data_IF_389609730949
#
_entry.id   IF_389609730949
#
_cell.length_a   1.000
_cell.length_b   1.000
_cell.length_c   1.000
_cell.angle_alpha   90.00
_cell.angle_beta   90.00
_cell.angle_gamma   90.00
#
_symmetry.space_group_name_H-M   'P 1'
#
loop_
_entity.id
_entity.type
_entity.pdbx_description
1 polymer ?
#
# COMPACT_ATOMS: atom_id res chain seq x y z
N UNK A 1 -0.38 -5.22 -16.15
CA UNK A 1 -0.35 -4.22 -14.86
C UNK A 1 0.46 -5.23 -13.23
N UNK A 2 1.00 -4.32 -12.75
CA UNK A 2 1.37 -5.05 -11.53
C UNK A 2 0.72 -4.31 -10.31
N UNK A 3 0.04 -5.11 -9.72
CA UNK A 3 -0.68 -4.76 -8.01
C UNK A 3 0.20 -5.66 -6.94
N UNK A 4 0.71 -4.43 -6.40
CA UNK A 4 1.11 -4.63 -4.59
C UNK A 4 0.10 -4.99 -3.60
N UNK A 5 -0.24 -5.89 -3.01
CA UNK A 5 -0.45 -5.73 -1.78
C UNK A 5 0.21 -5.90 -0.51
N UNK A 6 -0.11 -4.56 0.19
CA UNK A 6 0.79 -4.48 1.51
C UNK A 6 0.12 -5.48 2.07
N UNK A 7 0.93 -6.63 2.99
CA UNK A 7 0.62 -7.97 3.64
C UNK A 7 1.39 -8.31 4.80
N UNK A 8 0.92 -9.07 5.72
CA UNK A 8 1.42 -9.49 7.04
C UNK A 8 1.40 -11.17 6.89
N UNK A 9 2.01 -11.76 7.13
CA UNK A 9 1.74 -13.58 7.32
C UNK A 9 0.28 -13.40 8.10
N UNK A 10 -0.76 -14.95 7.80
CA UNK A 10 -1.53 -14.92 8.79
C UNK A 10 -1.37 -16.38 8.63
N UNK A 11 -0.56 -16.65 9.56
CA UNK A 11 -0.52 -17.98 10.21
C UNK A 11 0.65 -18.51 9.19
N UNK A 12 0.62 -20.54 8.88
CA UNK A 12 1.72 -20.75 8.37
C UNK A 12 1.66 -20.50 6.82
N UNK A 13 0.30 -20.40 5.81
CA UNK A 13 0.38 -20.61 4.87
C UNK A 13 -0.25 -19.14 4.00
N UNK A 14 -0.94 -18.82 4.82
CA UNK A 14 -2.03 -17.38 4.38
C UNK A 14 -1.35 -16.10 4.78
N UNK A 15 -1.64 -14.66 4.02
CA UNK A 15 -1.23 -13.61 3.71
C UNK A 15 -2.35 -12.61 4.12
N UNK A 16 -2.84 -11.67 4.82
CA UNK A 16 -3.80 -10.64 5.02
C UNK A 16 -3.46 -9.17 4.50
N UNK A 17 -3.77 -8.23 4.58
CA UNK A 17 -3.57 -6.60 4.28
C UNK A 17 -3.30 -6.43 5.82
N UNK A 18 -2.28 -6.06 6.16
CA UNK A 18 -1.56 -5.51 6.72
C UNK A 18 -2.22 -4.43 7.44
N UNK A 19 -1.91 -3.88 8.94
CA UNK A 19 -2.88 -3.21 9.64
C UNK A 19 -1.95 -1.85 9.23
N UNK A 20 -2.51 -0.91 9.37
CA UNK A 20 -1.84 0.83 9.85
C UNK A 20 -1.14 1.16 8.30
N UNK A 21 -0.26 1.83 8.55
CA UNK A 21 0.38 2.62 7.27
C UNK A 21 1.17 1.51 6.54
N UNK A 22 1.06 1.56 5.27
CA UNK A 22 1.44 0.51 4.12
C UNK A 22 2.93 0.51 4.37
N UNK A 23 3.59 1.60 4.50
CA UNK A 23 5.25 1.87 4.31
C UNK A 23 5.47 1.13 5.85
N UNK A 24 4.89 0.52 6.57
CA UNK A 24 5.40 -0.25 7.51
C UNK A 24 4.96 -1.79 7.38
N UNK A 25 4.20 -2.12 6.57
CA UNK A 25 3.90 -3.41 6.11
C UNK A 25 5.37 -4.22 5.54
N UNK A 26 5.07 -5.48 6.10
CA UNK A 26 6.65 -6.23 6.27
C UNK A 26 6.48 -6.73 5.25
N UNK A 27 5.92 -6.79 4.16
CA UNK A 27 5.79 -7.21 2.72
C UNK A 27 4.83 -6.54 2.15
N UNK A 28 5.40 -7.26 -0.02
CA UNK A 28 4.55 -6.67 -0.30
C UNK A 28 4.38 -7.71 -1.34
N UNK A 29 3.39 -8.45 -1.38
CA UNK A 29 2.42 -9.40 -2.20
C UNK A 29 2.83 -9.06 -3.40
N UNK A 30 3.59 -9.30 -5.12
CA UNK A 30 3.58 -8.88 -6.09
C UNK A 30 2.26 -9.89 -6.80
N UNK A 31 1.44 -9.34 -7.29
CA UNK A 31 0.44 -9.88 -8.63
C UNK A 31 0.78 -9.36 -9.59
N UNK A 32 0.93 -10.18 -11.35
CA UNK A 32 0.95 -9.55 -12.68
C UNK A 32 -0.40 -9.99 -12.90
N UNK A 33 -1.29 -8.81 -13.75
CA UNK A 33 -2.32 -9.32 -14.47
C UNK A 33 -1.82 -9.37 -15.44
N UNK A 34 -2.30 -10.57 -16.11
CA UNK A 34 -2.09 -11.02 -17.40
C UNK A 34 -3.59 -11.70 -18.03
N UNK A 35 -4.09 -10.84 -18.92
CA UNK A 35 -5.49 -11.19 -19.44
C UNK A 35 -6.63 -11.57 -19.06
N UNK A 36 -6.57 -10.47 -17.47
CA UNK A 36 -7.66 -10.44 -16.48
C UNK A 36 -7.94 -11.52 -15.98
N UNK A 37 -6.21 -12.39 -15.67
CA UNK A 37 -5.56 -13.27 -14.58
C UNK A 37 -4.67 -12.79 -13.55
N UNK A 38 -4.88 -12.77 -12.36
CA UNK A 38 -3.51 -12.70 -11.69
C UNK A 38 -2.84 -13.79 -11.35
N UNK A 39 -1.69 -13.38 -11.22
CA UNK A 39 -0.64 -14.59 -11.16
C UNK A 39 0.09 -14.04 -9.90
N UNK A 40 0.23 -14.75 -8.86
CA UNK A 40 1.53 -14.12 -8.43
C UNK A 40 3.37 -14.26 -8.39
N UNK A 41 3.47 -13.21 -8.87
CA UNK A 41 4.85 -13.06 -9.72
C UNK A 41 6.09 -13.37 -8.34
N UNK A 42 5.97 -12.47 -7.28
CA UNK A 42 6.99 -12.17 -6.31
C UNK A 42 6.23 -11.66 -4.73
N UNK A 43 7.16 -12.17 -3.73
CA UNK A 43 6.83 -11.84 -2.12
C UNK A 43 8.36 -10.81 -2.49
N UNK A 44 8.27 -9.19 -1.97
CA UNK A 44 9.22 -8.41 -1.54
C UNK A 44 9.28 -7.87 -0.39
N UNK A 45 10.04 -8.36 0.37
CA UNK A 45 10.18 -7.44 1.88
C UNK A 45 10.41 -6.11 1.82
N UNK A 46 10.12 -5.56 3.24
CA UNK A 46 9.93 -4.09 2.88
C UNK A 46 11.03 -3.92 4.06
N UNK A 47 12.32 -3.85 3.78
CA UNK A 47 13.60 -3.41 4.87
C UNK A 47 13.37 -2.40 5.92
N UNK A 48 12.14 -1.22 5.47
CA UNK A 48 11.46 -0.16 6.54
C UNK A 48 10.46 -0.53 7.18
N UNK A 49 10.27 -1.58 7.27
CA UNK A 49 8.84 -2.15 8.13
C UNK A 49 8.66 -1.49 9.04
N UNK A 50 10.33 -2.19 10.31
CA UNK A 50 10.42 -1.74 11.51
C UNK A 50 11.13 -0.64 11.70
N UNK A 51 11.13 0.24 10.30
CA UNK A 51 12.05 1.93 11.06
C UNK A 51 10.54 2.69 11.67
N UNK A 52 10.71 2.98 12.85
CA UNK A 52 9.81 3.62 13.56
C UNK A 52 9.38 5.00 12.85
N UNK A 53 7.66 5.01 13.18
CA UNK A 53 7.20 6.50 12.78
C UNK A 53 7.75 7.56 13.84
N UNK A 54 8.51 8.64 13.21
CA UNK A 54 9.02 9.75 13.84
C UNK A 54 8.09 10.98 15.21
N UNK A 55 6.94 10.32 14.36
CA UNK A 55 5.80 10.97 15.34
C UNK A 55 5.40 10.27 16.95
N UNK A 56 6.14 9.20 17.32
CA UNK A 56 5.49 8.60 18.61
C UNK A 56 6.48 9.75 19.82
N UNK A 57 6.62 10.85 19.53
CA UNK A 57 7.14 12.23 20.91
C UNK A 57 6.79 13.34 20.67
N UNK A 58 6.18 13.03 22.37
CA UNK A 58 6.13 14.63 22.13
C UNK A 58 7.15 15.64 22.41
N UNK A 59 6.67 16.88 21.40
CA UNK A 59 7.72 18.26 21.99
C UNK A 59 9.23 18.18 22.13
N UNK A 60 9.42 18.19 20.98
CA UNK A 60 11.12 19.00 20.29
C UNK A 60 11.76 19.37 19.36
N UNK A 61 11.83 20.42 19.11
CA UNK A 61 12.25 21.02 17.96
C UNK A 61 13.90 20.47 17.30
N UNK A 62 13.58 19.94 16.83
CA UNK A 62 15.31 19.33 16.30
C UNK A 62 15.65 18.37 15.28
N UNK A 63 16.38 19.40 14.30
CA UNK A 63 16.28 18.58 12.59
C UNK A 63 17.17 17.28 12.68
N UNK A 64 17.03 16.22 12.56
CA UNK A 64 17.68 15.18 12.33
C UNK A 64 17.00 13.94 11.29
N UNK A 65 17.97 13.59 10.32
CA UNK A 65 17.52 13.33 9.32
C UNK A 65 17.30 11.84 9.23
N UNK A 66 16.17 11.26 9.78
CA UNK A 66 15.74 10.14 9.67
C UNK A 66 14.42 9.80 8.46
N UNK A 67 14.86 8.52 8.07
CA UNK A 67 13.68 7.98 6.75
C UNK A 67 12.38 8.08 7.02
N UNK A 68 11.77 9.29 6.97
CA UNK A 68 9.98 9.77 7.42
C UNK A 68 10.02 10.77 6.63
N UNK A 69 8.69 9.86 5.77
CA UNK A 69 8.22 11.26 4.87
C UNK A 69 8.68 10.91 3.60
N UNK A 70 9.39 12.01 2.37
CA UNK A 70 9.50 11.66 1.33
C UNK A 70 10.49 10.89 1.20
N UNK A 71 10.99 10.53 1.67
CA UNK A 71 12.50 10.22 1.31
C UNK A 71 12.61 8.74 1.62
N UNK A 72 11.53 8.13 2.49
CA UNK A 72 11.09 6.73 2.75
C UNK A 72 10.12 6.37 1.20
N UNK A 73 9.32 7.49 1.40
CA UNK A 73 8.72 6.67 0.00
C UNK A 73 8.99 6.76 -1.64
N UNK A 74 9.92 7.62 -1.13
CA UNK A 74 11.23 7.73 -2.36
C UNK A 74 11.68 6.14 -2.79
N UNK A 75 12.17 5.70 -1.52
CA UNK A 75 13.12 4.46 -1.21
C UNK A 75 12.53 3.30 -1.89
N UNK A 76 10.82 2.80 -1.40
CA UNK A 76 10.36 2.49 -1.50
C UNK A 76 9.57 2.21 -3.09
N UNK A 77 9.83 3.34 -3.57
CA UNK A 77 8.87 3.80 -5.03
C UNK A 77 10.42 3.27 -5.83
N UNK A 78 11.85 3.25 -5.33
CA UNK A 78 12.66 3.79 -6.10
C UNK A 78 13.23 1.79 -6.03
N UNK A 79 13.14 1.29 -4.80
CA UNK A 79 13.75 0.36 -4.65
C UNK A 79 12.49 -1.38 -4.58
N UNK A 80 11.53 -1.07 -3.81
CA UNK A 80 10.64 -2.25 -3.53
C UNK A 80 9.29 -2.33 -4.17
N UNK A 81 9.27 -1.10 -4.67
CA UNK A 81 7.74 -0.88 -5.56
C UNK A 81 7.49 0.02 -7.11
N UNK A 82 9.13 -0.46 -7.56
CA UNK A 82 9.51 0.00 -8.77
C UNK A 82 9.01 0.20 -10.24
N UNK A 83 8.12 -1.34 -10.28
CA UNK A 83 7.32 -1.61 -11.11
C UNK A 83 5.46 -1.43 -10.74
N UNK A 84 5.67 -1.16 -9.61
CA UNK A 84 4.29 -1.10 -9.38
C UNK A 84 3.33 -0.30 -9.98
N UNK A 85 1.99 -0.51 -10.50
CA UNK A 85 0.97 0.91 -10.90
C UNK A 85 -0.29 0.50 -9.83
N UNK A 86 -0.30 -0.37 -9.19
CA UNK A 86 -1.23 -0.38 -8.08
C UNK A 86 -0.84 -0.68 -6.84
N UNK A 87 -1.19 -0.11 -5.79
CA UNK A 87 -0.77 -0.74 -4.37
C UNK A 87 -2.24 -0.37 -3.69
N UNK A 88 -2.18 -1.72 -3.05
CA UNK A 88 -3.38 -2.09 -1.91
C UNK A 88 -2.84 -2.28 -0.28
N UNK A 89 -3.81 -1.20 -0.01
CA UNK A 89 -3.14 -1.12 1.83
C UNK A 89 -4.61 -0.87 2.57
N UNK A 90 -3.85 -1.37 4.18
CA UNK A 90 -4.70 -1.02 5.02
C UNK A 90 -5.10 0.12 5.42
N UNK A 91 -4.02 1.13 4.95
CA UNK A 91 -4.07 2.71 5.59
C UNK A 91 -2.74 3.40 4.56
N UNK A 92 -3.34 4.25 4.44
CA UNK A 92 -1.77 5.62 3.95
C UNK A 92 -2.16 6.56 4.45
N UNK A 93 -0.95 7.63 5.12
CA UNK A 93 -1.49 9.30 5.36
C UNK A 93 -1.25 10.25 4.02
N UNK A 94 -1.73 11.23 3.75
CA UNK A 94 -1.95 12.20 2.42
C UNK A 94 -0.72 12.45 1.89
N UNK A 95 0.33 12.48 3.03
CA UNK A 95 1.56 12.42 1.83
C UNK A 95 2.13 11.53 0.83
N UNK A 96 2.06 10.21 1.85
CA UNK A 96 2.25 9.21 0.78
C UNK A 96 1.27 9.00 -0.15
N UNK A 97 -0.13 8.92 0.03
CA UNK A 97 -0.61 8.51 -1.22
C UNK A 97 -0.85 10.12 -2.08
N UNK A 98 -0.12 11.10 -2.29
CA UNK A 98 -0.02 12.42 -2.55
C UNK A 98 1.43 12.06 -3.63
N UNK A 99 2.28 11.43 -2.93
CA UNK A 99 3.40 11.17 -3.56
C UNK A 99 3.43 10.16 -4.64
N UNK A 100 2.75 9.09 -3.75
CA UNK A 100 2.58 7.67 -5.24
C UNK A 100 1.77 8.20 -6.31
N UNK A 101 0.82 8.84 -5.53
CA UNK A 101 0.02 9.63 -7.25
C UNK A 101 0.75 10.42 -8.08
N UNK A 102 1.55 11.28 -7.51
CA UNK A 102 2.86 11.82 -8.29
C UNK A 102 3.51 11.16 -9.31
N UNK A 103 3.75 9.89 -8.70
CA UNK A 103 4.88 9.23 -9.22
C UNK A 103 4.00 8.01 -10.23
N UNK A 104 2.62 8.52 -10.55
CA UNK A 104 2.04 7.56 -11.45
C UNK A 104 1.63 5.81 -11.37
N UNK A 105 1.59 6.46 -9.37
CA UNK A 105 1.07 4.69 -8.89
C UNK A 105 -0.02 5.04 -8.12
N UNK A 106 -1.70 3.92 -8.66
CA UNK A 106 -2.88 4.14 -8.04
C UNK A 106 -2.62 3.33 -6.85
N UNK A 107 -3.53 4.25 -5.62
CA UNK A 107 -3.63 3.37 -4.62
C UNK A 107 -5.15 3.40 -4.35
N UNK A 108 -5.05 1.78 -3.88
CA UNK A 108 -6.83 1.44 -3.31
C UNK A 108 -6.38 0.92 -1.80
N UNK A 109 -7.89 0.76 -0.91
CA UNK A 109 -7.73 -0.05 0.61
C UNK A 109 -8.76 -0.54 0.45
N UNK A 110 -8.45 -1.91 1.69
CA UNK A 110 -8.94 -2.76 2.06
C UNK A 110 -9.17 -2.80 3.50
N UNK A 111 -9.79 -3.49 4.27
CA UNK A 111 -9.95 -3.39 5.36
C UNK A 111 -8.74 -4.23 5.53
N UNK A 112 -7.89 -3.72 6.99
CA UNK A 112 -7.12 -4.60 7.54
C UNK A 112 -7.33 -5.88 8.06
N UNK A 113 -6.52 -7.12 7.75
CA UNK A 113 -6.88 -8.52 8.43
C UNK A 113 -7.45 -9.34 7.33
N UNK A 114 -8.33 -8.83 6.08
CA UNK A 114 -9.00 -9.39 5.23
C UNK A 114 -7.94 -10.11 4.33
N UNK A 115 -7.94 -11.37 3.74
CA UNK A 115 -7.25 -12.53 3.32
C UNK A 115 -6.56 -11.63 1.81
N UNK A 116 -5.63 -11.47 1.88
CA UNK A 116 -4.85 -10.93 0.20
C UNK A 116 -5.44 -11.90 -0.88
N UNK A 117 -5.54 -13.00 -1.01
CA UNK A 117 -6.76 -13.64 -1.90
C UNK A 117 -8.33 -12.65 -2.14
N UNK A 118 -8.37 -12.21 -1.56
CA UNK A 118 -10.33 -11.99 -1.58
C UNK A 118 -9.94 -10.42 -1.65
N UNK A 119 -8.71 -10.10 -1.56
CA UNK A 119 -8.51 -8.27 -2.00
C UNK A 119 -8.47 -8.53 -3.07
N UNK A 120 -7.06 -9.40 -3.78
CA UNK A 120 -6.90 -9.64 -5.10
C UNK A 120 -8.26 -10.18 -6.43
N UNK A 121 -8.91 -10.89 -5.65
CA UNK A 121 -10.35 -11.42 -6.48
C UNK A 121 -11.06 -9.96 -6.80
N UNK A 122 -11.42 -8.98 -5.61
CA UNK A 122 -12.12 -7.83 -5.90
C UNK A 122 -11.88 -7.14 -6.72
N UNK A 123 -10.26 -6.94 -6.61
CA UNK A 123 -9.37 -5.48 -7.83
C UNK A 123 -9.84 -6.21 -9.10
N UNK A 124 -9.99 -7.47 -9.37
CA UNK A 124 -9.25 -8.03 -10.44
C UNK A 124 -10.81 -7.95 -11.48
N UNK A 125 -11.48 -8.25 -10.58
CA UNK A 125 -13.75 -8.13 -10.52
C UNK A 125 -13.89 -7.22 -11.44
N UNK A 126 -13.10 -5.98 -10.34
CA UNK A 126 -13.56 -4.78 -10.79
C UNK A 126 -12.48 -4.38 -12.26
N UNK A 127 -11.52 -4.68 -12.03
CA UNK A 127 -10.53 -4.21 -13.64
C UNK A 127 -11.17 -4.91 -14.61
N UNK A 128 -11.70 -5.85 -14.50
CA UNK A 128 -12.45 -6.38 -15.45
C UNK A 128 -13.30 -6.16 -16.11
N UNK A 129 -14.15 -4.87 -15.34
CA UNK A 129 -15.47 -4.01 -15.98
C UNK A 129 -15.18 -2.86 -16.49
N UNK A 130 -13.24 -2.46 -16.65
CA UNK A 130 -12.66 -1.63 -17.41
C UNK A 130 -13.09 -0.44 -16.57
N UNK A 131 -12.88 -0.71 -14.94
CA UNK A 131 -12.56 0.61 -13.94
C UNK A 131 -11.17 -0.27 -13.27
N UNK A 132 -9.99 0.29 -13.23
CA UNK A 132 -9.28 0.05 -11.88
C UNK A 132 -10.08 0.29 -11.12
N UNK A 133 -9.76 -0.17 -9.45
CA UNK A 133 -10.91 -0.01 -8.55
C UNK A 133 -10.26 1.75 -8.37
N UNK A 134 -11.24 2.12 -7.71
CA UNK A 134 -11.17 3.76 -7.98
C UNK A 134 -10.23 3.83 -6.34
N UNK A 135 -9.38 4.82 -6.89
CA UNK A 135 -8.93 5.34 -5.34
C UNK A 135 -10.36 5.31 -4.04
N UNK A 136 -9.95 4.51 -3.35
CA UNK A 136 -10.15 4.51 -1.97
C UNK A 136 -9.46 5.99 -1.42
N UNK A 137 -9.41 6.52 -0.44
CA UNK A 137 -8.36 6.99 0.78
C UNK A 137 -9.45 6.37 1.97
N UNK A 138 -8.52 5.96 2.84
CA UNK A 138 -8.79 5.61 3.98
C UNK A 138 -8.34 6.07 4.95
N UNK A 139 -9.44 7.73 5.53
CA UNK A 139 -9.70 8.39 6.27
C UNK A 139 -10.50 8.48 7.32
N UNK A 140 -9.91 8.69 8.38
CA UNK A 140 -11.23 8.95 9.74
C UNK A 140 -11.37 7.14 10.19
N UNK A 141 -10.90 6.37 9.85
CA UNK A 141 -11.42 4.82 10.13
C UNK A 141 -12.27 4.18 8.74
N UNK A 142 -12.65 4.99 7.94
CA UNK A 142 -13.90 4.70 6.92
C UNK A 142 -13.05 4.54 5.52
N UNK A 143 -13.27 3.98 4.05
CA UNK A 143 -12.84 4.63 3.11
C UNK A 143 -13.58 5.49 2.21
N UNK A 144 -13.39 6.63 2.29
CA UNK A 144 -13.64 8.04 1.38
C UNK A 144 -12.92 8.11 0.03
N UNK A 145 -14.33 8.92 -0.69
CA UNK A 145 -13.68 9.31 -2.17
C UNK A 145 -12.76 10.70 -1.77
N UNK A 146 -11.37 10.39 -2.55
CA UNK A 146 -10.34 11.43 -2.27
C UNK A 146 -11.05 13.04 -2.97
N UNK A 147 -12.28 12.81 -3.55
CA UNK A 147 -13.09 13.85 -3.40
C UNK A 147 -13.90 14.56 -2.61
N UNK A 148 -13.93 13.66 -1.56
CA UNK A 148 -14.60 13.73 0.06
C UNK A 148 -13.69 14.27 0.64
N UNK A 149 -12.59 14.57 0.27
CA UNK A 149 -11.24 14.98 1.40
C UNK A 149 -11.06 16.39 1.07
N UNK A 150 -11.85 17.44 1.95
CA UNK A 150 -11.54 19.07 1.22
C UNK A 150 -10.69 19.56 2.07
#
# INVERSE_FOLDING_TARGET
>A
MKIAIASEKAGETGYRVAGGHFAHAPLFLIYKLEKGAPKLEEVRENPLALMPDEDAGEHSHHHHGGFHGPSKYKFLRDKVLSDINLIIAGGACMTSIAFFLGEGVSLAFADPSTPAEEVLKAAVEKASEGRLPELSVYAWGRLVDPDEIE
#
